data_IF_515265919731
#
_entry.id   IF_515265919731
#
_cell.length_a   1.000
_cell.length_b   1.000
_cell.length_c   1.000
_cell.angle_alpha   90.00
_cell.angle_beta   90.00
_cell.angle_gamma   90.00
#
_symmetry.space_group_name_H-M   'P 1'
#
loop_
_entity.id
_entity.type
_entity.pdbx_description
1 polymer ?
#
# COMPACT_ATOMS: atom_id res chain seq x y z
N UNK A 1 -11.94 -22.91 25.92
CA UNK A 1 -10.74 -24.17 25.92
C UNK A 1 -9.97 -23.24 25.44
N UNK A 2 -8.49 -23.12 26.46
CA UNK A 2 -6.90 -22.87 25.90
C UNK A 2 -6.55 -23.75 24.37
N UNK A 3 -6.50 -23.14 23.24
CA UNK A 3 -5.82 -23.84 22.40
C UNK A 3 -4.79 -23.70 22.32
N UNK A 4 -3.88 -25.06 22.53
CA UNK A 4 -2.27 -25.16 22.64
C UNK A 4 -1.21 -24.37 21.28
N UNK A 5 -0.59 -23.24 21.95
CA UNK A 5 0.43 -22.95 20.99
C UNK A 5 0.10 -21.13 20.64
N UNK A 6 -1.48 -20.85 21.33
CA UNK A 6 -2.22 -19.56 20.93
C UNK A 6 -1.92 -19.00 22.25
N UNK A 7 -0.60 -18.53 22.56
CA UNK A 7 -0.81 -17.17 23.96
C UNK A 7 -2.17 -16.33 23.32
N UNK A 8 -2.37 -15.95 24.65
CA UNK A 8 -4.01 -14.46 24.30
C UNK A 8 -3.44 -13.87 23.08
N UNK A 9 -4.69 -13.40 22.68
CA UNK A 9 -4.96 -12.76 21.19
C UNK A 9 -3.69 -11.67 20.69
N UNK A 10 -2.82 -12.14 19.88
CA UNK A 10 -1.42 -11.34 19.13
C UNK A 10 -1.39 -10.25 18.68
N UNK A 11 -2.74 -9.83 18.45
CA UNK A 11 -2.97 -9.11 17.83
C UNK A 11 -3.65 -7.75 17.73
N UNK A 12 -3.01 -6.94 19.01
CA UNK A 12 -4.01 -5.41 19.40
C UNK A 12 -3.62 -4.50 18.13
N UNK A 13 -4.44 -3.49 17.99
CA UNK A 13 -4.19 -2.45 17.54
C UNK A 13 -2.77 -1.46 17.62
N UNK A 14 -2.64 -1.04 19.32
CA UNK A 14 -2.08 -0.91 19.73
C UNK A 14 -0.48 -1.07 19.26
N UNK A 15 -0.55 -2.20 19.22
CA UNK A 15 1.11 -3.05 18.40
C UNK A 15 1.14 -2.44 17.16
N UNK A 16 0.29 -2.72 16.63
CA UNK A 16 0.13 -2.35 15.31
C UNK A 16 0.94 -1.59 14.73
N UNK A 17 0.43 -0.17 15.48
CA UNK A 17 0.95 1.28 15.47
C UNK A 17 2.39 1.48 15.86
N UNK A 18 2.85 0.35 17.18
CA UNK A 18 3.98 0.73 17.32
C UNK A 18 4.63 -0.08 16.37
N UNK A 19 4.55 -0.96 15.80
CA UNK A 19 5.30 -1.58 14.45
C UNK A 19 4.96 -0.39 13.79
N UNK A 20 4.29 -0.20 12.79
CA UNK A 20 3.98 0.71 11.43
C UNK A 20 5.34 1.94 12.09
N UNK A 21 5.23 2.51 13.25
CA UNK A 21 5.92 3.42 13.99
C UNK A 21 7.51 3.56 13.17
N UNK A 22 8.05 2.00 14.30
CA UNK A 22 8.90 1.81 14.19
C UNK A 22 10.05 1.35 12.76
N UNK A 23 9.16 0.75 11.77
CA UNK A 23 9.16 0.69 10.37
C UNK A 23 9.52 1.87 9.86
N UNK A 24 8.56 2.63 10.20
CA UNK A 24 8.55 4.47 9.17
C UNK A 24 10.26 4.52 10.09
N UNK A 25 10.20 4.53 11.20
CA UNK A 25 11.36 4.90 11.96
C UNK A 25 13.41 4.69 11.14
N UNK A 26 12.87 2.97 10.57
CA UNK A 26 14.10 2.14 10.22
C UNK A 26 14.25 2.46 8.78
N UNK A 27 13.23 2.53 8.46
CA UNK A 27 12.61 3.54 6.98
C UNK A 27 13.83 4.98 6.39
N UNK A 28 13.50 5.89 7.77
CA UNK A 28 14.41 6.93 7.93
C UNK A 28 15.64 6.99 7.90
N UNK A 29 15.88 5.71 8.95
CA UNK A 29 17.26 5.35 9.28
C UNK A 29 18.21 4.96 8.31
N UNK A 30 17.65 4.42 7.10
CA UNK A 30 18.36 3.51 5.86
C UNK A 30 18.23 4.39 4.63
N UNK A 31 17.38 5.78 4.99
CA UNK A 31 16.92 5.86 3.61
C UNK A 31 15.74 5.07 2.70
N UNK A 32 15.03 4.39 3.47
CA UNK A 32 14.00 3.72 2.27
C UNK A 32 12.91 4.29 2.64
N UNK A 33 12.15 4.58 1.31
CA UNK A 33 11.24 5.53 1.79
C UNK A 33 10.01 4.08 2.02
N UNK A 34 8.81 4.38 3.23
CA UNK A 34 8.07 3.50 3.75
C UNK A 34 6.67 4.03 3.07
N UNK A 35 5.85 3.50 2.84
CA UNK A 35 4.44 4.07 2.76
C UNK A 35 3.89 3.19 4.29
N UNK A 36 3.79 4.09 4.68
CA UNK A 36 2.49 3.89 6.48
C UNK A 36 1.11 3.36 5.53
N UNK A 37 0.49 2.60 5.22
CA UNK A 37 -0.43 1.94 5.17
C UNK A 37 -1.33 2.32 6.26
N UNK A 38 -1.04 1.86 7.59
CA UNK A 38 -1.56 1.76 8.62
C UNK A 38 -2.26 3.32 8.98
N UNK A 39 -1.27 4.98 8.67
CA UNK A 39 -1.31 5.97 9.07
C UNK A 39 -2.51 5.80 7.96
N UNK A 40 -2.44 5.76 6.72
CA UNK A 40 -3.40 6.06 5.52
C UNK A 40 -4.64 5.88 6.02
N UNK A 41 -4.78 4.58 6.91
CA UNK A 41 -6.53 3.90 7.17
C UNK A 41 -7.11 4.89 8.29
N UNK A 42 -6.08 5.11 9.28
CA UNK A 42 -6.52 5.73 10.21
C UNK A 42 -6.76 7.00 10.03
N UNK A 43 -5.82 8.27 9.48
CA UNK A 43 -6.82 9.00 8.66
C UNK A 43 -7.88 9.16 8.04
N UNK A 44 -8.32 8.06 7.62
CA UNK A 44 -9.67 8.27 6.73
C UNK A 44 -10.25 7.18 7.92
N UNK A 45 -10.30 7.29 8.86
CA UNK A 45 -11.06 7.26 10.06
C UNK A 45 -11.69 8.59 11.04
N UNK A 46 -10.80 9.55 10.72
CA UNK A 46 -10.66 10.77 10.93
C UNK A 46 -9.37 10.89 12.03
N UNK A 47 -9.43 9.71 12.63
CA UNK A 47 -7.65 9.58 13.67
C UNK A 47 -6.78 10.59 13.21
N UNK A 48 -6.42 11.05 14.43
CA UNK A 48 -5.15 12.31 14.41
C UNK A 48 -4.32 11.56 15.49
N UNK A 49 -3.16 11.64 15.08
CA UNK A 49 -1.80 11.86 15.95
C UNK A 49 -1.91 12.20 17.48
N UNK A 50 -1.98 11.32 18.36
CA UNK A 50 -2.41 12.01 20.05
C UNK A 50 -4.00 12.03 20.37
N UNK A 51 -5.06 11.74 19.76
CA UNK A 51 -6.13 11.25 19.83
C UNK A 51 -6.11 9.61 21.07
N UNK A 52 -6.58 9.65 22.23
CA UNK A 52 -6.57 8.83 23.31
C UNK A 52 -7.66 7.42 22.68
N UNK A 53 -8.98 7.85 21.56
CA UNK A 53 -9.11 6.62 21.00
C UNK A 53 -8.74 5.90 19.66
N UNK A 54 -8.64 4.65 19.85
CA UNK A 54 -8.09 4.00 18.35
C UNK A 54 -9.88 3.05 17.72
N UNK A 55 -9.93 4.31 16.81
CA UNK A 55 -11.16 3.24 15.97
C UNK A 55 -10.76 1.89 15.69
N UNK A 56 -11.55 0.92 15.79
CA UNK A 56 -11.59 -0.60 15.42
C UNK A 56 -10.68 -1.16 16.23
N UNK A 57 -10.35 -0.79 17.54
CA UNK A 57 -9.71 -1.09 18.81
C UNK A 57 -10.86 -2.18 19.30
N UNK A 58 -10.63 -3.34 20.35
CA UNK A 58 -11.21 -3.62 21.18
C UNK A 58 -12.38 -3.44 22.30
N UNK A 59 -11.59 -1.88 22.56
CA UNK A 59 -11.96 -0.84 23.68
C UNK A 59 -13.00 -0.50 22.94
N UNK A 60 -12.77 0.17 21.97
CA UNK A 60 -13.67 1.45 20.45
C UNK A 60 -15.02 0.26 19.90
N UNK A 61 -14.57 -0.54 19.51
CA UNK A 61 -15.38 -1.94 18.72
C UNK A 61 -15.06 -1.15 17.41
N UNK A 62 -15.91 -1.91 16.62
CA UNK A 62 -15.80 -1.87 15.12
C UNK A 62 -16.05 -0.20 14.57
N UNK A 63 -15.37 0.23 13.52
CA UNK A 63 -15.86 1.38 12.88
C UNK A 63 -15.64 0.94 11.16
N UNK A 64 -16.86 1.73 10.73
CA UNK A 64 -17.70 1.58 9.64
C UNK A 64 -16.36 1.57 8.47
N UNK A 65 -15.84 3.02 8.84
CA UNK A 65 -14.80 3.42 7.28
C UNK A 65 -13.56 2.11 7.61
N UNK A 66 -12.94 1.49 8.75
CA UNK A 66 -11.95 0.38 8.61
C UNK A 66 -12.87 -1.13 7.73
N UNK A 67 -14.15 -1.18 8.50
CA UNK A 67 -14.78 -2.25 7.61
C UNK A 67 -15.16 -1.95 6.50
N UNK A 68 -15.24 -1.00 5.54
CA UNK A 68 -15.08 -0.61 4.45
C UNK A 68 -13.69 -1.01 3.80
N UNK A 69 -12.67 -0.63 4.33
CA UNK A 69 -10.98 -0.82 4.16
C UNK A 69 -10.75 -2.16 4.50
N UNK A 70 -11.29 -3.36 5.42
CA UNK A 70 -10.96 -4.16 5.21
C UNK A 70 -11.92 -5.48 5.86
N UNK A 71 -12.08 -6.24 4.84
CA UNK A 71 -12.36 -7.64 4.57
C UNK A 71 -13.44 -8.25 5.66
N UNK A 72 -12.21 -9.01 6.14
CA UNK A 72 -12.27 -9.51 7.92
C UNK A 72 -12.00 -8.86 8.95
N UNK A 73 -11.50 -7.66 8.65
CA UNK A 73 -10.75 -7.04 10.07
C UNK A 73 -9.43 -6.93 10.02
N UNK A 74 -8.56 -7.77 8.97
CA UNK A 74 -7.18 -8.08 8.69
C UNK A 74 -6.35 -7.81 7.40
N UNK A 75 -7.40 -8.89 6.44
CA UNK A 75 -7.11 -8.68 5.01
C UNK A 75 -7.99 -7.23 4.23
N UNK A 76 -7.04 -6.48 3.36
CA UNK A 76 -7.44 -5.35 2.76
C UNK A 76 -9.01 -5.75 2.08
N UNK A 77 -10.16 -4.89 1.94
CA UNK A 77 -11.01 -5.37 1.15
C UNK A 77 -10.54 -4.72 -0.39
N UNK A 78 -11.71 -4.73 -1.23
CA UNK A 78 -10.66 -3.69 -2.96
C UNK A 78 -10.77 -2.62 -2.23
N UNK A 79 -11.91 -1.65 -1.62
CA UNK A 79 -11.14 -0.54 -1.09
C UNK A 79 -9.95 0.40 -0.61
N UNK A 80 -9.23 -1.56 0.48
CA UNK A 80 -8.17 -0.88 0.76
C UNK A 80 -7.64 -1.30 0.05
N UNK A 81 -7.12 -2.32 -1.43
CA UNK A 81 -6.42 -1.77 -1.87
C UNK A 81 -6.19 -1.27 -2.71
N UNK A 82 -7.67 -0.08 -3.11
CA UNK A 82 -7.24 0.66 -4.14
C UNK A 82 -6.62 1.55 -3.27
N UNK A 83 -6.82 2.37 -2.00
CA UNK A 83 -6.07 3.15 -1.12
C UNK A 83 -4.52 2.68 -1.31
N UNK A 84 -4.13 1.54 -1.05
CA UNK A 84 -2.93 1.30 -0.57
C UNK A 84 -2.21 1.11 -2.00
N UNK A 85 -2.54 0.87 -3.09
CA UNK A 85 -2.00 1.05 -4.82
C UNK A 85 -2.16 2.61 -5.28
N UNK A 86 -3.00 3.44 -4.41
CA UNK A 86 -3.08 4.88 -5.09
C UNK A 86 -1.57 5.59 -4.77
N UNK A 87 -1.56 5.15 -2.68
CA UNK A 87 -0.48 6.12 -2.22
C UNK A 87 1.03 5.26 -2.15
N UNK A 88 0.75 3.99 -2.64
CA UNK A 88 1.56 3.53 -3.12
C UNK A 88 2.90 4.53 -4.90
N UNK A 89 1.90 4.29 -5.35
CA UNK A 89 2.00 4.71 -6.79
C UNK A 89 2.42 6.38 -6.62
N UNK A 90 1.70 7.05 -5.86
CA UNK A 90 2.11 8.44 -5.51
C UNK A 90 3.78 8.32 -4.51
N UNK A 91 4.22 7.57 -3.77
CA UNK A 91 5.56 7.45 -3.31
C UNK A 91 6.44 7.36 -4.49
N UNK A 92 6.01 6.23 -5.35
CA UNK A 92 6.63 6.37 -6.26
C UNK A 92 7.19 7.14 -7.31
N UNK A 93 5.97 7.82 -7.87
CA UNK A 93 6.55 9.23 -8.42
C UNK A 93 7.07 10.00 -8.01
N UNK A 94 6.68 10.56 -6.45
CA UNK A 94 7.59 11.29 -5.48
C UNK A 94 8.88 11.07 -5.60
N UNK A 95 9.51 9.91 -5.17
CA UNK A 95 10.77 9.35 -5.07
C UNK A 95 11.52 8.69 -6.51
N UNK A 96 11.10 7.92 -7.23
CA UNK A 96 11.14 7.47 -8.60
C UNK A 96 10.35 7.65 -9.34
N UNK A 97 10.57 9.13 -9.47
CA UNK A 97 9.70 9.32 -11.16
C UNK A 97 9.81 8.59 -12.41
N UNK A 98 11.00 8.06 -12.81
CA UNK A 98 11.53 7.24 -13.66
C UNK A 98 10.74 5.84 -13.77
N UNK A 99 10.80 5.33 -12.84
CA UNK A 99 9.59 4.10 -12.30
C UNK A 99 8.40 3.97 -12.42
N UNK A 100 7.72 5.15 -12.82
CA UNK A 100 6.15 5.57 -13.12
C UNK A 100 5.87 4.37 -14.16
N UNK A 101 4.90 3.50 -13.76
CA UNK A 101 4.06 2.61 -15.41
C UNK A 101 4.11 3.51 -16.63
N UNK A 102 3.86 4.84 -16.09
CA UNK A 102 3.54 5.86 -17.73
C UNK A 102 5.30 6.34 -18.29
N UNK A 103 6.49 6.05 -17.65
CA UNK A 103 7.47 6.19 -18.11
C UNK A 103 8.78 4.84 -18.29
N UNK A 104 8.46 4.10 -17.74
CA UNK A 104 8.94 2.66 -17.78
C UNK A 104 8.96 2.37 -19.17
N UNK A 105 9.81 1.84 -19.60
CA UNK A 105 9.91 1.63 -21.18
C UNK A 105 9.29 -0.37 -21.20
N UNK A 106 8.38 -0.76 -21.83
CA UNK A 106 8.15 -1.61 -22.02
C UNK A 106 9.42 -2.61 -22.31
N UNK A 107 9.59 -3.59 -21.23
CA UNK A 107 10.89 -4.51 -21.72
C UNK A 107 10.89 -5.44 -22.22
N UNK A 108 9.57 -5.81 -23.18
CA UNK A 108 9.82 -6.94 -23.79
C UNK A 108 8.46 -5.99 -24.98
N UNK A 109 8.76 -5.64 -26.15
CA UNK A 109 8.14 -5.18 -27.50
C UNK A 109 6.73 -6.50 -27.54
N UNK A 110 5.59 -5.90 -27.51
CA UNK A 110 4.61 -6.63 -28.19
C UNK A 110 4.28 -7.13 -29.32
N UNK A 111 3.68 -8.36 -29.60
CA UNK A 111 3.96 -8.73 -31.24
C UNK A 111 3.66 -7.85 -32.32
N UNK A 112 2.50 -6.67 -31.84
CA UNK A 112 1.89 -6.05 -32.82
C UNK A 112 2.82 -4.89 -33.31
N UNK A 113 3.87 -4.73 -32.08
CA UNK A 113 4.69 -3.49 -32.21
C UNK A 113 6.01 -3.64 -33.15
N UNK A 114 6.28 -5.16 -33.08
CA UNK A 114 7.33 -5.75 -33.85
C UNK A 114 6.92 -5.65 -35.53
N UNK A 115 5.70 -5.79 -36.00
CA UNK A 115 5.12 -5.73 -37.32
C UNK A 115 5.43 -4.03 -37.98
N UNK A 116 5.38 -3.00 -36.83
CA UNK A 116 5.66 -1.60 -38.06
C UNK A 116 6.95 -1.73 -37.94
N UNK A 117 7.86 -2.37 -37.55
CA UNK A 117 9.27 -2.18 -37.70
C UNK A 117 9.66 -2.77 -39.54
N UNK A 118 8.60 -3.40 -39.96
CA UNK A 118 8.69 -4.11 -41.37
C UNK A 118 8.56 -2.74 -42.22
N UNK A 119 7.26 -1.98 -41.92
CA UNK A 119 6.64 -1.29 -42.92
C UNK A 119 8.32 0.11 -43.24
N UNK A 120 8.33 0.73 -41.98
CA UNK A 120 9.36 1.64 -41.94
C UNK A 120 10.30 1.99 -42.69
N UNK A 121 11.15 0.35 -42.68
CA UNK A 121 12.42 0.08 -43.85
C UNK A 121 11.98 -0.45 -45.22
N UNK A 122 10.76 -0.39 -45.45
CA UNK A 122 9.81 -0.49 -47.00
C UNK A 122 9.77 1.12 -47.58
N UNK A 123 9.43 1.86 -46.67
CA UNK A 123 9.35 3.45 -46.25
C UNK A 123 10.45 4.37 -47.08
N UNK A 124 11.33 3.85 -46.85
CA UNK A 124 13.09 4.54 -46.75
C UNK A 124 13.65 3.89 -48.08
N UNK A 125 13.14 2.85 -48.53
CA UNK A 125 14.30 2.50 -50.08
C UNK A 125 13.39 3.38 -50.89
N UNK A 126 14.13 3.75 -51.39
CA UNK A 126 14.22 5.05 -52.61
C UNK A 126 13.45 5.94 -52.90
#
# INVERSE_FOLDING_TARGET
MKRFGVSEESRRQKVTKEYATAVCEVGKQTGVAVLDIWKEFMTKTGWKEGDDTMPGSEENGKNIVLMDLLYDGLHLSPAGYEAAFLSLMALIEANWPDLSPERIPFAVRCNWEKGIARQHNLLMKE
#
